data_IF_709706858392
#
_entry.id   IF_709706858392
#
_cell.length_a   1.000
_cell.length_b   1.000
_cell.length_c   1.000
_cell.angle_alpha   90.00
_cell.angle_beta   90.00
_cell.angle_gamma   90.00
#
_symmetry.space_group_name_H-M   'P 1'
#
loop_
_entity.id
_entity.type
_entity.pdbx_description
1 polymer ?
#
# COMPACT_ATOMS: atom_id res chain seq x y z
N UNK A 1 -5.29 1.10 2.19
CA UNK A 1 -4.89 0.94 0.17
C UNK A 1 -5.18 2.18 -0.32
N UNK A 2 -4.62 2.70 -1.25
CA UNK A 2 -5.04 3.55 -1.81
C UNK A 2 -4.34 2.83 -2.96
N UNK A 3 -5.52 3.44 -4.64
CA UNK A 3 -5.05 3.00 -6.27
C UNK A 3 -5.02 4.41 -6.82
N UNK A 4 -3.89 4.88 -7.08
CA UNK A 4 -3.55 6.12 -8.12
C UNK A 4 -3.45 6.06 -9.78
N UNK A 5 -4.03 6.58 -10.36
CA UNK A 5 -4.70 6.14 -11.61
C UNK A 5 -4.41 7.77 -12.23
N UNK A 6 -3.89 7.90 -13.33
CA UNK A 6 -4.21 8.63 -14.17
C UNK A 6 -5.73 9.00 -14.44
N UNK A 7 -6.31 10.36 -14.53
CA UNK A 7 -8.04 10.58 -14.28
C UNK A 7 -8.35 10.23 -15.11
N UNK A 8 -7.68 10.62 -16.35
CA UNK A 8 -8.33 10.31 -18.18
C UNK A 8 -8.49 9.10 -18.52
N UNK A 9 -8.26 8.03 -17.70
CA UNK A 9 -8.20 6.91 -17.84
C UNK A 9 -8.95 6.02 -16.76
N UNK A 10 -9.10 6.60 -15.39
CA UNK A 10 -9.68 5.64 -14.41
C UNK A 10 -8.93 4.75 -14.24
N UNK A 11 -9.92 3.41 -13.77
CA UNK A 11 -9.28 2.36 -13.72
C UNK A 11 -9.28 1.53 -14.71
N UNK A 12 -9.19 1.84 -16.10
CA UNK A 12 -9.08 0.77 -17.04
C UNK A 12 -7.75 0.73 -17.47
N UNK A 13 -6.77 1.58 -16.59
CA UNK A 13 -5.00 1.66 -16.96
C UNK A 13 -4.91 0.46 -15.63
N UNK A 14 -5.38 0.16 -14.56
CA UNK A 14 -5.37 -0.99 -13.70
C UNK A 14 -5.60 -2.29 -14.26
N UNK A 15 -4.51 -3.52 -14.21
CA UNK A 15 -4.80 -4.94 -14.45
C UNK A 15 -5.67 -5.50 -13.71
N UNK A 16 -6.80 -6.39 -14.49
CA UNK A 16 -7.91 -6.95 -14.21
C UNK A 16 -7.60 -7.66 -12.55
N UNK A 17 -6.48 -8.34 -12.41
CA UNK A 17 -5.60 -9.04 -11.16
C UNK A 17 -5.87 -8.08 -10.29
N UNK A 18 -4.93 -6.86 -10.52
CA UNK A 18 -5.12 -6.24 -9.20
C UNK A 18 -6.63 -5.73 -8.79
N UNK A 19 -6.95 -5.22 -10.17
CA UNK A 19 -8.63 -5.17 -9.55
C UNK A 19 -9.47 -6.01 -8.21
N UNK A 20 -8.91 -7.17 -9.11
CA UNK A 20 -10.03 -8.03 -7.77
C UNK A 20 -9.33 -8.15 -6.46
N UNK A 21 -7.94 -8.39 -6.60
CA UNK A 21 -7.13 -8.14 -4.64
C UNK A 21 -8.38 -6.69 -4.58
N UNK A 22 -7.98 -5.41 -5.16
CA UNK A 22 -8.55 -4.74 -4.25
C UNK A 22 -9.61 -4.28 -4.14
N UNK A 23 -10.71 -4.88 -4.88
CA UNK A 23 -12.16 -5.26 -4.51
C UNK A 23 -12.69 -4.02 -5.47
N UNK A 24 -13.71 -3.29 -4.64
CA UNK A 24 -14.72 -2.51 -4.79
C UNK A 24 -14.53 -1.12 -4.90
N UNK A 25 -13.54 -0.39 -5.76
CA UNK A 25 -12.64 1.03 -5.50
C UNK A 25 -13.84 2.13 -5.53
N UNK A 26 -13.58 3.19 -4.74
CA UNK A 26 -14.25 4.18 -3.96
C UNK A 26 -13.88 5.50 -4.78
N UNK A 27 -14.18 6.35 -5.31
CA UNK A 27 -13.08 7.84 -5.67
C UNK A 27 -13.15 8.76 -4.53
N UNK A 28 -11.85 8.88 -4.08
CA UNK A 28 -11.58 9.62 -2.57
C UNK A 28 -11.28 10.69 -2.80
N UNK A 29 -10.57 11.10 -4.12
CA UNK A 29 -10.25 12.41 -4.19
C UNK A 29 -9.33 12.76 -6.02
N UNK A 30 -9.44 13.78 -6.35
CA UNK A 30 -8.87 14.27 -7.67
C UNK A 30 -7.81 15.00 -6.90
N UNK A 31 -6.06 14.96 -7.48
CA UNK A 31 -5.45 15.92 -7.54
C UNK A 31 -4.24 16.32 -8.49
N UNK A 32 -3.51 17.44 -8.69
CA UNK A 32 -2.57 17.98 -9.69
C UNK A 32 -1.10 17.15 -8.62
N UNK A 33 -0.82 15.88 -9.34
CA UNK A 33 0.60 15.47 -9.15
C UNK A 33 1.61 16.42 -9.91
N UNK A 34 2.36 17.17 -8.89
CA UNK A 34 3.43 17.97 -9.07
C UNK A 34 4.69 17.46 -8.07
N UNK A 35 6.06 17.47 -8.94
CA UNK A 35 7.49 16.83 -7.78
C UNK A 35 7.45 17.69 -7.09
N UNK A 36 6.90 18.66 -6.59
CA UNK A 36 6.72 19.37 -5.39
C UNK A 36 6.02 19.42 -4.74
N UNK A 37 4.73 18.63 -4.41
CA UNK A 37 3.96 17.65 -3.79
C UNK A 37 4.05 16.63 -2.66
N UNK A 38 4.19 17.30 -2.14
CA UNK A 38 4.73 15.69 -0.79
C UNK A 38 3.10 15.02 -0.66
N UNK A 39 3.16 13.89 -1.00
CA UNK A 39 2.25 12.92 0.05
C UNK A 39 2.69 12.33 0.89
N UNK A 40 1.49 12.45 2.18
CA UNK A 40 1.98 11.98 3.35
C UNK A 40 2.54 10.44 3.77
N UNK A 41 2.18 9.46 2.76
CA UNK A 41 2.25 8.12 3.44
C UNK A 41 3.52 7.03 1.80
N UNK A 42 3.68 8.38 1.00
CA UNK A 42 4.67 7.64 0.06
C UNK A 42 4.98 8.97 -0.84
N UNK A 43 6.24 8.39 -1.97
CA UNK A 43 7.03 9.22 -2.54
C UNK A 43 6.26 9.23 -3.51
N UNK A 44 6.22 10.73 -4.10
CA UNK A 44 5.56 11.58 -5.09
C UNK A 44 5.87 11.35 -6.57
N UNK A 45 7.78 11.56 -6.54
CA UNK A 45 7.98 10.64 -7.39
C UNK A 45 7.99 9.47 -8.14
N UNK A 46 8.31 8.92 -7.38
CA UNK A 46 7.99 7.38 -7.41
C UNK A 46 6.17 7.26 -7.72
N UNK A 47 5.41 7.43 -6.84
CA UNK A 47 3.72 7.65 -7.74
C UNK A 47 3.65 8.11 -9.24
N UNK A 48 4.52 9.08 -9.34
CA UNK A 48 4.35 9.59 -10.84
C UNK A 48 4.51 8.53 -11.85
N UNK A 49 6.32 8.32 -11.54
CA UNK A 49 6.75 7.49 -11.94
C UNK A 49 5.79 5.57 -12.58
N UNK A 50 5.51 5.27 -11.26
CA UNK A 50 4.50 4.11 -11.64
C UNK A 50 3.45 3.90 -12.62
N UNK A 51 3.03 5.61 -12.58
CA UNK A 51 1.77 5.74 -13.51
C UNK A 51 1.93 6.20 -14.83
N UNK A 52 3.42 6.52 -15.06
CA UNK A 52 3.34 6.62 -16.38
C UNK A 52 4.22 5.45 -17.12
N UNK A 53 4.84 4.42 -16.02
CA UNK A 53 5.24 3.44 -16.77
C UNK A 53 4.20 2.45 -16.83
N UNK A 54 3.54 1.79 -15.94
CA UNK A 54 2.94 0.94 -15.88
C UNK A 54 1.09 1.24 -15.68
N UNK A 55 0.84 2.74 -15.42
CA UNK A 55 -0.65 2.98 -15.66
C UNK A 55 -1.32 3.38 -14.00
N UNK A 56 -0.70 3.21 -13.26
CA UNK A 56 -1.49 3.17 -11.88
C UNK A 56 -0.16 2.90 -10.74
N UNK A 57 -1.04 3.42 -9.68
CA UNK A 57 0.45 3.24 -7.78
C UNK A 57 -0.58 2.52 -7.08
N UNK A 58 0.09 1.39 -6.86
CA UNK A 58 -0.64 1.04 -5.22
C UNK A 58 -0.19 1.43 -4.40
N UNK A 59 -0.15 2.30 -3.24
CA UNK A 59 0.04 2.00 -1.68
C UNK A 59 -0.49 1.19 -0.88
N UNK A 60 0.33 0.56 -0.56
CA UNK A 60 -0.10 -0.26 0.32
C UNK A 60 -0.19 0.11 2.27
N UNK A 61 -0.64 -0.54 3.27
CA UNK A 61 -0.52 0.05 4.24
C UNK A 61 0.68 -0.49 4.93
N UNK A 62 1.53 0.63 6.09
CA UNK A 62 2.43 0.06 6.41
C UNK A 62 2.32 -0.82 6.91
N UNK A 63 3.67 -2.21 7.24
CA UNK A 63 3.20 -2.98 8.01
C UNK A 63 3.01 -2.40 9.26
N UNK A 64 1.72 -3.81 9.93
CA UNK A 64 2.18 -3.63 11.14
C UNK A 64 3.11 -4.11 11.71
N UNK A 65 3.46 -3.02 12.66
CA UNK A 65 5.02 -3.84 13.30
C UNK A 65 3.98 -4.80 14.07
N UNK A 66 4.55 -6.15 14.21
CA UNK A 66 3.87 -7.68 14.29
C UNK A 66 4.14 -7.35 16.26
N UNK A 67 3.78 -7.60 16.86
CA UNK A 67 3.62 -7.10 18.13
C UNK A 67 4.08 -8.74 18.65
N UNK A 68 5.06 -9.22 17.99
CA UNK A 68 6.21 -9.97 18.67
C UNK A 68 6.90 -9.58 20.22
N UNK A 69 6.36 -9.38 21.26
CA UNK A 69 6.30 -9.43 22.40
C UNK A 69 6.89 -10.58 22.37
N UNK A 70 8.24 -10.53 22.39
CA UNK A 70 9.07 -11.31 23.04
C UNK A 70 8.93 -12.12 24.25
N UNK A 71 8.40 -13.56 24.25
CA UNK A 71 7.80 -14.14 25.28
C UNK A 71 9.43 -14.17 26.15
N UNK A 72 9.29 -13.65 27.46
CA UNK A 72 10.24 -13.95 28.10
C UNK A 72 10.58 -15.69 28.57
N UNK A 73 12.17 -15.55 28.32
CA UNK A 73 12.52 -16.76 28.60
C UNK A 73 12.35 -17.44 29.52
N UNK A 74 11.76 -16.70 30.70
CA UNK A 74 11.16 -17.78 31.82
C UNK A 74 9.99 -18.25 31.83
N UNK A 75 8.83 -18.13 30.29
CA UNK A 75 8.33 -18.64 30.05
C UNK A 75 8.17 -19.72 29.00
N UNK A 76 9.93 -20.18 28.74
CA UNK A 76 10.17 -21.28 27.78
C UNK A 76 10.26 -22.32 28.50
N UNK A 77 10.98 -22.76 29.86
CA UNK A 77 10.83 -23.54 30.75
C UNK A 77 10.21 -24.31 31.35
N UNK A 78 9.02 -23.44 31.52
CA UNK A 78 7.67 -24.23 32.23
C UNK A 78 7.22 -25.82 31.62
N UNK A 79 7.66 -26.15 30.29
CA UNK A 79 6.38 -27.29 30.09
C UNK A 79 8.16 -28.52 29.41
N UNK A 80 8.98 -28.40 30.37
CA UNK A 80 9.86 -29.64 30.16
C UNK A 80 9.25 -30.78 30.88
N UNK A 81 8.78 -31.71 30.36
CA UNK A 81 8.06 -32.89 30.88
C UNK A 81 9.13 -33.87 31.83
N UNK A 82 9.49 -33.86 32.76
CA UNK A 82 10.76 -34.88 33.83
C UNK A 82 10.23 -36.44 33.17
#
# INVERSE_FOLDING_TARGET
MYLYVEKRKGLEAAPEALLKVFGKPVPVMDMLLTPERQLAREDTAKVMDNIQTQGYHLQMPPAREDYLQTLPEEFLSFNDPV
#
